data_IF_812873445284
#
_entry.id   IF_812873445284
#
_cell.length_a   1.000
_cell.length_b   1.000
_cell.length_c   1.000
_cell.angle_alpha   90.00
_cell.angle_beta   90.00
_cell.angle_gamma   90.00
#
_symmetry.space_group_name_H-M   'P 1'
#
loop_
_entity.id
_entity.type
_entity.pdbx_description
1 polymer ?
#
# COMPACT_ATOMS: atom_id res chain seq x y z
N UNK A 1 25.71 38.88 20.37
CA UNK A 1 25.09 37.75 19.88
C UNK A 1 24.42 37.68 19.01
N UNK A 2 25.22 37.28 17.82
CA UNK A 2 24.28 36.46 16.36
C UNK A 2 23.28 35.38 16.26
N UNK A 3 22.12 35.85 16.57
CA UNK A 3 21.09 34.91 16.17
C UNK A 3 21.01 33.72 14.90
N UNK A 4 21.55 32.85 14.88
CA UNK A 4 21.87 31.74 13.82
C UNK A 4 20.62 31.46 13.51
N UNK A 5 19.78 31.80 12.57
CA UNK A 5 18.31 31.13 12.11
C UNK A 5 18.35 29.95 11.26
N UNK A 6 18.43 28.47 11.41
CA UNK A 6 18.35 27.46 11.68
C UNK A 6 17.04 27.59 10.12
N UNK A 7 17.81 27.76 8.65
CA UNK A 7 17.11 27.54 7.91
C UNK A 7 17.31 25.92 7.36
N UNK A 8 16.22 25.32 7.90
CA UNK A 8 16.48 24.10 7.48
C UNK A 8 16.51 23.57 5.50
N UNK A 9 17.48 23.43 5.06
CA UNK A 9 17.36 23.58 3.50
C UNK A 9 16.54 22.99 2.66
N UNK A 10 15.84 23.95 2.57
CA UNK A 10 14.50 22.56 1.59
C UNK A 10 14.77 22.18 0.88
N UNK A 11 15.93 22.45 0.36
CA UNK A 11 16.63 21.72 -1.22
C UNK A 11 17.11 20.09 -0.66
N UNK A 12 17.99 20.14 1.04
CA UNK A 12 18.19 19.21 1.23
C UNK A 12 16.93 17.87 1.60
N UNK A 13 15.77 18.34 2.11
CA UNK A 13 14.69 17.68 2.59
C UNK A 13 14.11 17.26 1.21
N UNK A 14 14.19 18.25 -0.15
CA UNK A 14 13.98 17.70 -0.96
C UNK A 14 14.32 16.40 -1.77
N UNK A 15 15.87 16.43 -1.92
CA UNK A 15 16.76 15.46 -2.33
C UNK A 15 16.48 13.92 -1.51
N UNK A 16 16.10 14.40 0.12
CA UNK A 16 15.83 12.90 0.01
C UNK A 16 14.77 12.41 0.21
N UNK A 17 13.68 13.40 0.48
CA UNK A 17 12.58 12.33 -0.40
C UNK A 17 12.53 12.04 -1.72
N UNK A 18 13.68 12.48 -2.74
CA UNK A 18 13.61 11.76 -3.91
C UNK A 18 14.77 10.21 -3.73
N UNK A 19 15.20 10.29 -2.83
CA UNK A 19 15.74 8.93 -2.60
C UNK A 19 15.25 8.35 -1.57
N UNK A 20 14.69 8.68 -1.14
CA UNK A 20 13.66 7.46 -0.10
C UNK A 20 12.47 6.70 -1.01
N UNK A 21 11.78 7.78 -1.75
CA UNK A 21 11.16 7.36 -2.95
C UNK A 21 11.79 6.07 -4.12
N UNK A 22 12.94 6.45 -4.39
CA UNK A 22 13.68 5.94 -5.28
C UNK A 22 13.87 4.58 -4.40
N UNK A 23 14.05 4.41 -3.24
CA UNK A 23 14.52 3.43 -2.57
C UNK A 23 13.49 2.07 -2.15
N UNK A 24 12.02 3.29 -1.72
CA UNK A 24 10.68 2.31 -1.97
C UNK A 24 10.36 1.54 -3.04
N UNK A 25 10.91 2.34 -4.31
CA UNK A 25 10.83 1.72 -5.46
C UNK A 25 11.57 0.04 -6.06
N UNK A 26 12.31 0.68 -5.30
CA UNK A 26 13.36 -0.93 -5.21
C UNK A 26 13.01 -1.75 -4.74
N UNK A 27 12.72 -1.18 -3.71
CA UNK A 27 12.25 -2.37 -2.25
C UNK A 27 10.90 -3.17 -2.92
N UNK A 28 9.87 -2.32 -3.61
CA UNK A 28 8.85 -2.77 -4.24
C UNK A 28 8.64 -4.04 -5.18
N UNK A 29 9.94 -3.65 -5.92
CA UNK A 29 10.30 -4.25 -7.14
C UNK A 29 10.69 -5.26 -6.76
N UNK A 30 11.81 -5.66 -5.49
CA UNK A 30 12.43 -6.84 -5.01
C UNK A 30 11.51 -7.67 -4.97
N UNK A 31 10.28 -7.26 -3.43
CA UNK A 31 9.01 -7.74 -3.23
C UNK A 31 7.70 -8.26 -4.14
N UNK A 32 7.95 -7.54 -5.18
CA UNK A 32 7.16 -8.29 -6.06
C UNK A 32 8.07 -9.17 -7.11
N UNK A 33 9.15 -9.56 -6.84
CA UNK A 33 9.38 -10.50 -7.53
C UNK A 33 9.64 -11.87 -6.41
N UNK A 34 9.71 -11.29 -5.50
CA UNK A 34 9.66 -12.89 -4.49
C UNK A 34 8.26 -13.14 -3.90
N UNK A 35 7.31 -12.31 -4.13
CA UNK A 35 5.66 -12.66 -4.36
C UNK A 35 5.12 -13.77 -5.59
N UNK A 36 6.29 -13.81 -6.33
CA UNK A 36 6.46 -14.40 -7.86
C UNK A 36 6.65 -15.87 -7.88
N UNK A 37 7.36 -15.97 -6.98
CA UNK A 37 8.22 -17.44 -6.27
C UNK A 37 7.40 -18.15 -5.01
N UNK A 38 6.85 -17.28 -4.47
CA UNK A 38 5.88 -18.11 -3.29
C UNK A 38 4.98 -18.90 -3.37
N UNK A 39 4.08 -18.63 -5.22
CA UNK A 39 3.57 -19.41 -5.40
C UNK A 39 3.19 -20.61 -6.69
N UNK A 40 4.16 -21.57 -6.48
CA UNK A 40 3.85 -22.66 -7.34
C UNK A 40 2.43 -23.15 -6.99
N UNK A 41 1.62 -23.10 -8.31
CA UNK A 41 -0.07 -23.23 -8.32
C UNK A 41 -0.07 -24.88 -7.58
N UNK A 42 -1.52 -24.65 -6.31
CA UNK A 42 -1.87 -25.68 -6.13
C UNK A 42 -3.18 -25.02 -6.04
N UNK A 43 -4.27 -26.54 -5.79
CA UNK A 43 -5.71 -26.27 -6.25
C UNK A 43 -6.59 -25.33 -4.52
N UNK A 44 -7.50 -24.90 -5.43
CA UNK A 44 -8.62 -24.52 -4.39
C UNK A 44 -8.89 -25.28 -3.20
N UNK A 45 -8.73 -25.48 -2.52
CA UNK A 45 -9.47 -25.95 -0.71
C UNK A 45 -9.42 -24.67 0.35
N UNK A 46 -10.34 -24.76 0.97
CA UNK A 46 -10.18 -24.44 2.64
C UNK A 46 -9.95 -23.08 3.04
N UNK A 47 -11.26 -22.19 2.97
CA UNK A 47 -10.99 -20.98 3.65
C UNK A 47 -10.74 -21.76 5.48
N UNK A 48 -9.39 -21.31 5.59
CA UNK A 48 -9.32 -21.42 7.14
C UNK A 48 -9.20 -19.95 7.33
N UNK A 49 -10.08 -19.46 8.76
CA UNK A 49 -9.97 -18.14 8.50
C UNK A 49 -8.80 -17.44 9.06
N UNK A 50 -7.65 -17.04 8.28
CA UNK A 50 -6.78 -16.39 8.48
C UNK A 50 -7.35 -14.93 8.66
N UNK A 51 -6.54 -14.08 9.52
CA UNK A 51 -7.40 -13.02 9.27
C UNK A 51 -6.43 -12.02 8.75
N UNK A 52 -6.99 -11.76 7.03
CA UNK A 52 -6.60 -10.80 5.77
C UNK A 52 -7.08 -9.30 6.05
N UNK A 53 -6.25 -8.77 5.67
CA UNK A 53 -6.20 -7.23 5.07
C UNK A 53 -6.77 -7.11 4.12
N UNK A 54 -7.29 -6.04 3.81
CA UNK A 54 -8.21 -5.51 2.06
C UNK A 54 -7.99 -4.02 2.51
N UNK A 55 -8.21 -3.63 0.88
CA UNK A 55 -7.72 -1.90 0.76
C UNK A 55 -9.11 -1.65 0.49
N UNK A 56 -9.65 -0.61 1.11
CA UNK A 56 -10.88 0.05 0.93
C UNK A 56 -10.76 1.35 0.45
N UNK A 57 -11.38 2.08 -0.46
CA UNK A 57 -12.17 3.12 -0.44
C UNK A 57 -13.04 4.06 0.56
N UNK A 58 -12.63 5.01 0.90
CA UNK A 58 -13.30 5.63 2.44
C UNK A 58 -14.27 6.52 2.05
N UNK A 59 -15.91 6.34 2.15
CA UNK A 59 -16.97 7.53 1.56
C UNK A 59 -17.57 8.10 2.67
N UNK A 60 -17.62 9.22 3.21
CA UNK A 60 -18.30 9.62 4.27
C UNK A 60 -17.91 8.43 5.94
N UNK A 61 -16.83 8.24 5.94
CA UNK A 61 -15.98 7.29 7.08
C UNK A 61 -16.49 5.94 7.02
N UNK A 62 -17.74 5.50 5.71
CA UNK A 62 -17.61 3.77 5.32
C UNK A 62 -16.94 3.39 4.93
N UNK A 63 -16.18 2.08 4.36
CA UNK A 63 -15.84 1.46 3.45
C UNK A 63 -16.79 0.90 2.51
N UNK A 64 -16.93 1.51 1.35
CA UNK A 64 -17.81 1.34 0.56
C UNK A 64 -17.71 -0.01 -0.79
N UNK A 65 -16.39 0.34 -1.39
CA UNK A 65 -15.69 -0.68 -2.02
C UNK A 65 -13.87 -1.17 -1.76
N UNK A 66 -14.17 -2.17 -2.14
CA UNK A 66 -12.75 -2.69 -1.72
C UNK A 66 -11.71 -3.02 -2.89
N UNK A 67 -10.44 -2.96 -2.99
CA UNK A 67 -9.60 -2.44 -4.27
C UNK A 67 -8.64 -4.55 -4.65
N UNK A 68 -9.27 -4.31 -6.07
CA UNK A 68 -8.64 -5.94 -6.38
C UNK A 68 -7.50 -5.52 -7.50
N UNK A 69 -6.74 -6.35 -7.87
CA UNK A 69 -5.76 -6.30 -9.14
C UNK A 69 -6.94 -5.94 -9.84
N UNK A 70 -8.00 -5.87 -10.23
CA UNK A 70 -9.01 -5.25 -11.63
C UNK A 70 -9.56 -3.95 -11.43
N UNK A 71 -9.49 -3.19 -10.34
CA UNK A 71 -10.14 -2.05 -9.72
C UNK A 71 -10.48 -1.86 -8.51
N UNK A 72 -11.63 -1.18 -8.17
CA UNK A 72 -12.42 -1.04 -7.11
C UNK A 72 -13.56 -2.17 -7.14
N UNK A 73 -14.02 -3.30 -6.28
CA UNK A 73 -15.31 -3.62 -6.24
C UNK A 73 -16.31 -3.80 -5.10
N UNK A 74 -17.40 -4.18 -5.20
CA UNK A 74 -18.33 -4.11 -3.86
C UNK A 74 -17.61 -4.64 -2.86
N UNK A 75 -17.81 -4.83 -1.55
CA UNK A 75 -17.64 -5.16 -0.36
C UNK A 75 -17.51 -6.93 -0.42
N UNK A 76 -16.61 -7.21 0.18
CA UNK A 76 -16.48 -8.75 -0.07
C UNK A 76 -15.81 -9.29 -0.99
N UNK A 77 -15.60 -8.63 -2.39
CA UNK A 77 -14.66 -9.18 -3.73
C UNK A 77 -13.38 -8.56 -4.02
N UNK A 78 -12.63 -7.89 -2.62
CA UNK A 78 -11.64 -6.84 -2.93
C UNK A 78 -10.64 -8.12 -2.62
N UNK A 79 -9.59 -8.37 -3.47
CA UNK A 79 -7.96 -8.91 -3.06
C UNK A 79 -7.66 -8.57 -1.48
N UNK A 80 -7.64 -9.83 -0.71
CA UNK A 80 -7.14 -9.97 0.71
C UNK A 80 -6.18 -10.34 0.66
N UNK A 81 -5.29 -9.47 1.61
CA UNK A 81 -3.90 -9.63 1.59
C UNK A 81 -3.73 -10.76 2.90
N UNK A 82 -2.61 -11.30 2.65
CA UNK A 82 -2.23 -12.29 4.02
C UNK A 82 -1.72 -11.69 5.37
N UNK A 83 -0.77 -10.55 4.43
CA UNK A 83 -0.16 -9.42 5.61
C UNK A 83 -0.10 -8.43 5.30
N UNK A 84 0.15 -7.61 6.69
CA UNK A 84 0.11 -6.02 6.53
C UNK A 84 0.97 -5.48 5.41
N UNK A 85 2.06 -5.93 5.46
CA UNK A 85 2.90 -5.45 4.60
C UNK A 85 2.70 -5.45 2.88
N UNK A 86 2.34 -6.66 2.48
CA UNK A 86 1.38 -6.53 1.33
C UNK A 86 0.31 -6.09 1.43
N UNK A 87 -0.32 -5.47 1.94
CA UNK A 87 -1.58 -4.37 1.98
C UNK A 87 -0.79 -3.03 1.95
N UNK A 88 0.52 -2.25 2.99
CA UNK A 88 0.82 -1.21 2.23
C UNK A 88 1.77 -0.90 1.58
N UNK A 89 2.43 -2.56 0.72
CA UNK A 89 2.86 -2.13 -0.68
C UNK A 89 1.51 -1.73 -2.07
N UNK A 90 0.56 -2.44 -2.08
CA UNK A 90 -0.51 -2.28 -2.72
C UNK A 90 -1.19 -0.62 -2.27
N UNK A 91 -1.71 -0.44 -1.67
CA UNK A 91 -1.78 0.63 -0.52
C UNK A 91 -1.53 1.78 -1.63
N UNK A 92 0.63 2.00 -1.58
CA UNK A 92 1.37 2.60 -1.70
C UNK A 92 0.91 3.21 -3.33
N UNK A 93 1.16 1.92 -4.20
CA UNK A 93 0.84 1.94 -5.21
C UNK A 93 -0.59 2.74 -6.04
N UNK A 94 -1.83 2.12 -5.17
CA UNK A 94 -2.79 3.01 -5.47
C UNK A 94 -3.04 4.13 -4.84
N UNK A 95 -2.26 4.71 -3.86
CA UNK A 95 -2.17 5.95 -3.38
C UNK A 95 -1.78 7.07 -4.82
N UNK A 96 -0.31 6.69 -5.13
CA UNK A 96 -0.09 7.02 -6.39
C UNK A 96 -1.26 7.26 -7.62
N UNK A 97 -1.64 6.20 -7.89
CA UNK A 97 -2.68 6.25 -9.08
C UNK A 97 -3.89 7.68 -8.98
N UNK A 98 -4.05 7.35 -7.37
CA UNK A 98 -5.59 7.68 -6.93
C UNK A 98 -5.00 8.76 -5.53
N UNK A 99 -3.92 9.98 -5.89
CA UNK A 99 -3.49 10.58 -4.38
C UNK A 99 -4.83 11.52 -3.49
N UNK A 100 -5.66 11.77 -3.95
CA UNK A 100 -6.46 12.67 -3.70
C UNK A 100 -7.69 11.80 -2.89
N UNK A 101 -7.59 10.50 -2.87
CA UNK A 101 -8.56 9.42 -2.17
C UNK A 101 -8.52 9.14 -0.75
N UNK A 102 -9.30 8.81 0.18
CA UNK A 102 -9.07 8.64 1.26
C UNK A 102 -8.86 6.83 1.21
N UNK A 103 -8.28 6.33 0.87
CA UNK A 103 -7.33 4.87 0.85
C UNK A 103 -7.49 4.56 2.51
N UNK A 104 -7.84 3.27 2.50
CA UNK A 104 -7.43 2.62 4.26
C UNK A 104 -7.07 1.36 4.46
N UNK A 105 -6.15 0.10 4.33
CA UNK A 105 -6.03 -0.86 4.97
C UNK A 105 -7.04 -1.13 6.41
N UNK A 106 -7.87 -2.11 6.42
CA UNK A 106 -8.84 -2.50 6.79
C UNK A 106 -8.50 -4.54 7.35
N UNK A 107 -8.47 -4.76 8.61
CA UNK A 107 -8.53 -6.21 8.76
C UNK A 107 -10.04 -6.99 8.32
N UNK A 108 -10.26 -7.70 8.17
CA UNK A 108 -11.27 -8.78 8.40
C UNK A 108 -11.31 -9.87 9.17
#
# INVERSE_FOLDING_TARGET
MTKKTNYVNTEELRQRLRNLEAEQRRQNAVLRKLNKLENPEAPASHHTHTPGYVICLMFESQPTVEWSQAGWRPRGRGTCYETLEQAVLSLATIQNDWPDYQIKILKK
#
